data_IF_634812682083
#
_entry.id   IF_634812682083
#
_cell.length_a   1.000
_cell.length_b   1.000
_cell.length_c   1.000
_cell.angle_alpha   90.00
_cell.angle_beta   90.00
_cell.angle_gamma   90.00
#
_symmetry.space_group_name_H-M   'P 1'
#
loop_
_entity.id
_entity.type
_entity.pdbx_description
1 polymer ?
#
# COMPACT_ATOMS: atom_id res chain seq x y z
N UNK A 1 12.65 10.94 28.47
CA UNK A 1 13.14 10.82 27.11
C UNK A 1 14.63 10.92 26.94
N UNK A 2 15.43 10.87 28.02
CA UNK A 2 17.05 11.00 27.38
C UNK A 2 17.86 9.66 28.24
N UNK A 3 16.87 9.10 28.21
CA UNK A 3 17.74 6.96 29.09
C UNK A 3 18.88 6.53 28.07
N UNK A 4 18.81 6.42 27.38
CA UNK A 4 19.65 5.99 26.02
C UNK A 4 18.94 5.92 24.62
N UNK A 5 19.44 6.62 23.85
CA UNK A 5 19.33 6.58 22.20
C UNK A 5 19.51 4.57 22.05
N UNK A 6 20.04 3.89 22.01
CA UNK A 6 20.23 2.59 22.14
C UNK A 6 19.16 1.86 22.21
N UNK A 7 18.17 2.10 23.63
CA UNK A 7 17.22 1.81 24.40
C UNK A 7 15.97 1.63 23.14
N UNK A 8 15.97 3.66 23.20
CA UNK A 8 14.99 3.88 22.20
C UNK A 8 14.61 3.33 20.53
N UNK A 9 16.03 2.87 20.33
CA UNK A 9 16.07 2.46 18.73
C UNK A 9 15.97 0.63 18.59
N UNK A 10 15.97 0.25 20.17
CA UNK A 10 15.73 -0.78 20.14
C UNK A 10 14.79 -1.44 20.57
N UNK A 11 13.50 -0.41 21.22
CA UNK A 11 12.10 -0.43 21.57
C UNK A 11 11.27 -0.62 19.93
N UNK A 12 12.22 0.30 19.55
CA UNK A 12 11.22 0.97 17.73
C UNK A 12 11.58 0.06 17.16
N UNK A 13 12.31 -0.99 16.76
CA UNK A 13 12.63 -2.03 16.25
C UNK A 13 11.85 -3.11 16.75
N UNK A 14 11.91 -3.63 17.84
CA UNK A 14 10.92 -4.53 18.40
C UNK A 14 9.54 -4.24 18.24
N UNK A 15 8.87 -3.33 17.85
CA UNK A 15 7.80 -2.96 18.11
C UNK A 15 7.38 -2.99 16.19
N UNK A 16 8.19 -3.11 15.50
CA UNK A 16 8.30 -2.83 14.08
C UNK A 16 8.45 -4.22 14.01
N UNK A 17 8.97 -5.13 14.77
CA UNK A 17 8.88 -6.65 14.19
C UNK A 17 7.73 -7.23 14.97
N UNK A 18 7.17 -6.46 15.67
CA UNK A 18 6.02 -7.18 16.82
C UNK A 18 4.96 -7.16 15.77
N UNK A 19 4.66 -5.64 14.97
CA UNK A 19 3.62 -5.23 13.98
C UNK A 19 3.76 -5.85 12.62
N UNK A 20 4.81 -6.17 12.11
CA UNK A 20 5.14 -7.27 10.91
C UNK A 20 4.73 -8.54 11.38
N UNK A 21 4.93 -9.28 12.42
CA UNK A 21 4.45 -10.45 12.59
C UNK A 21 2.88 -10.40 13.07
N UNK A 22 2.61 -9.49 14.15
CA UNK A 22 1.09 -8.84 14.09
C UNK A 22 0.29 -9.38 12.69
N UNK A 23 0.85 -8.27 11.50
CA UNK A 23 0.14 -8.05 9.96
C UNK A 23 0.43 -9.80 9.29
N UNK A 24 1.40 -10.87 9.61
CA UNK A 24 1.68 -12.06 9.41
C UNK A 24 0.42 -13.19 9.47
N UNK A 25 0.09 -12.77 10.95
CA UNK A 25 -0.29 -13.90 11.48
C UNK A 25 -1.50 -13.27 11.26
N UNK A 26 -2.49 -12.19 11.04
CA UNK A 26 -4.03 -11.79 10.60
C UNK A 26 -4.04 -12.28 9.19
N UNK A 27 -2.80 -12.57 8.53
CA UNK A 27 -2.81 -12.30 6.63
C UNK A 27 -2.87 -14.22 6.48
N UNK A 28 -2.69 -14.51 8.09
CA UNK A 28 -2.79 -16.42 7.81
C UNK A 28 -4.82 -16.28 7.27
N UNK A 29 -5.47 -15.78 7.67
CA UNK A 29 -7.22 -16.00 7.22
C UNK A 29 -7.06 -15.95 6.21
N UNK A 30 -6.68 -15.25 5.42
CA UNK A 30 -6.94 -16.05 3.97
C UNK A 30 -6.11 -17.03 3.20
N UNK A 31 -4.88 -17.46 3.75
CA UNK A 31 -4.25 -18.20 2.98
C UNK A 31 -4.50 -19.93 3.56
N UNK A 32 -4.46 -20.93 2.89
CA UNK A 32 -3.80 -22.51 2.86
C UNK A 32 -2.81 -22.59 3.07
N UNK A 33 -2.46 -22.39 4.28
CA UNK A 33 -0.81 -22.59 4.78
C UNK A 33 -0.12 -21.56 4.24
N UNK A 34 1.51 -21.46 4.40
CA UNK A 34 2.31 -20.74 4.50
C UNK A 34 2.83 -20.10 3.68
N UNK A 35 2.52 -20.69 2.14
CA UNK A 35 3.64 -20.58 1.39
C UNK A 35 3.06 -18.99 0.36
N UNK A 36 1.92 -19.01 0.26
CA UNK A 36 1.60 -17.31 -0.20
C UNK A 36 2.36 -16.28 0.80
N UNK A 37 2.14 -16.42 2.33
CA UNK A 37 3.00 -15.44 3.05
C UNK A 37 4.14 -15.18 3.22
N UNK A 38 4.97 -16.37 2.76
CA UNK A 38 6.58 -16.42 2.67
C UNK A 38 6.80 -16.02 1.32
N UNK A 39 6.13 -16.18 0.34
CA UNK A 39 6.54 -15.80 -1.19
C UNK A 39 6.13 -14.49 -1.21
N UNK A 40 4.85 -13.51 -0.34
CA UNK A 40 4.17 -12.36 -0.60
C UNK A 40 5.46 -10.98 0.68
N UNK A 41 6.35 -12.12 1.45
CA UNK A 41 7.52 -11.43 2.47
C UNK A 41 8.28 -11.07 1.52
N UNK A 42 8.99 -12.68 0.15
CA UNK A 42 9.87 -11.94 -0.18
C UNK A 42 9.93 -12.30 -1.48
N UNK A 43 8.59 -11.27 -2.15
CA UNK A 43 8.40 -10.39 -2.79
C UNK A 43 8.27 -8.63 -2.52
N UNK A 44 8.55 -8.54 -1.03
CA UNK A 44 8.62 -7.12 -0.50
C UNK A 44 9.72 -7.41 0.13
N UNK A 45 10.94 -8.22 -0.11
CA UNK A 45 12.07 -8.92 0.99
C UNK A 45 13.05 -7.40 1.19
N UNK A 46 13.41 -6.86 -0.13
CA UNK A 46 14.43 -5.56 -0.04
C UNK A 46 13.52 -4.09 0.60
N UNK A 47 12.54 -3.89 0.25
CA UNK A 47 11.75 -2.92 0.76
C UNK A 47 11.73 -3.01 2.51
N UNK A 48 11.57 -4.64 2.84
CA UNK A 48 11.48 -4.90 4.59
C UNK A 48 12.72 -4.41 4.63
N UNK A 49 13.75 -5.41 4.02
CA UNK A 49 14.95 -5.27 4.78
C UNK A 49 15.17 -3.09 5.03
N UNK A 50 14.80 -2.11 4.07
CA UNK A 50 15.42 -0.91 3.82
C UNK A 50 14.42 -0.34 5.14
N UNK A 51 13.09 -0.66 5.51
CA UNK A 51 12.29 -0.37 6.53
C UNK A 51 13.14 -0.73 7.91
N UNK A 52 13.80 -1.48 7.75
CA UNK A 52 14.86 -1.60 8.95
C UNK A 52 15.99 -1.21 9.53
N UNK A 53 16.87 -0.62 8.16
CA UNK A 53 18.04 -0.27 8.35
C UNK A 53 17.58 1.50 8.77
N UNK A 54 16.75 1.84 8.38
CA UNK A 54 16.43 3.38 8.17
C UNK A 54 14.70 3.18 9.61
N UNK A 55 14.65 2.14 10.40
CA UNK A 55 13.98 2.65 10.99
C UNK A 55 12.47 3.15 10.82
N UNK A 56 11.95 2.78 9.93
CA UNK A 56 10.90 3.28 9.39
C UNK A 56 9.67 2.90 10.18
N UNK A 57 8.46 3.34 9.96
CA UNK A 57 7.27 3.42 10.15
C UNK A 57 6.15 2.31 9.57
N UNK A 58 6.66 1.61 8.56
CA UNK A 58 5.99 1.10 7.71
C UNK A 58 5.48 -0.30 8.01
N UNK A 59 6.05 -1.46 8.75
CA UNK A 59 5.73 -2.11 9.54
C UNK A 59 4.16 -2.59 10.41
N UNK A 60 4.27 -0.84 11.34
CA UNK A 60 3.11 -0.02 11.78
C UNK A 60 1.95 0.22 11.21
N UNK A 61 2.36 0.65 9.77
CA UNK A 61 1.03 1.23 9.05
C UNK A 61 0.60 -0.23 7.98
N UNK A 62 1.13 -1.29 7.64
CA UNK A 62 1.16 -2.77 7.07
C UNK A 62 0.46 -3.49 8.31
N UNK A 63 0.37 -3.37 9.74
CA UNK A 63 -0.81 -4.19 10.74
C UNK A 63 -1.71 -3.42 10.74
N UNK A 64 -1.62 -2.22 10.58
CA UNK A 64 -3.25 -1.35 10.72
C UNK A 64 -3.64 -1.33 9.13
N UNK A 65 -3.90 -1.45 7.84
CA UNK A 65 -3.96 -2.02 6.96
C UNK A 65 -4.74 -2.97 6.66
N UNK A 66 -3.44 -4.21 7.03
CA UNK A 66 -4.16 -5.30 7.59
C UNK A 66 -5.46 -6.06 8.35
N UNK A 67 -5.24 -5.17 9.17
CA UNK A 67 -6.43 -4.97 10.27
C UNK A 67 -7.77 -4.50 9.47
N UNK A 68 -7.37 -3.05 9.21
CA UNK A 68 -8.85 -2.99 8.44
C UNK A 68 -9.41 -3.88 7.44
N UNK A 69 -8.38 -4.60 6.97
CA UNK A 69 -8.96 -5.71 5.91
C UNK A 69 -9.69 -6.93 6.58
N UNK A 70 -9.41 -6.90 7.99
CA UNK A 70 -9.94 -8.20 8.35
C UNK A 70 -11.37 -7.47 8.84
N UNK A 71 -11.18 -6.11 9.77
CA UNK A 71 -12.51 -5.78 10.10
C UNK A 71 -13.35 -5.61 9.34
N UNK A 72 -13.06 -5.05 7.80
CA UNK A 72 -13.75 -5.30 6.47
C UNK A 72 -14.36 -6.50 6.56
N UNK A 73 -14.17 -7.71 6.42
CA UNK A 73 -14.46 -8.93 6.32
C UNK A 73 -15.31 -9.64 7.08
N UNK A 74 -15.20 -9.04 8.45
CA UNK A 74 -16.14 -9.42 9.36
C UNK A 74 -17.02 -8.22 9.95
N UNK A 75 -17.38 -7.17 8.75
CA UNK A 75 -18.67 -6.44 8.70
C UNK A 75 -18.47 -6.00 9.70
N UNK A 76 -17.49 -5.18 10.23
CA UNK A 76 -17.01 -4.55 11.21
C UNK A 76 -16.45 -2.78 11.05
N UNK A 77 -17.54 -2.22 10.59
CA UNK A 77 -17.27 -1.39 9.18
C UNK A 77 -16.47 0.06 10.07
N UNK A 78 -16.92 -0.01 11.58
CA UNK A 78 -16.46 1.35 12.32
C UNK A 78 -15.41 1.36 13.10
N UNK A 79 -15.00 0.02 13.38
CA UNK A 79 -13.66 -0.22 13.73
C UNK A 79 -12.11 -0.32 12.62
N UNK A 80 -12.75 -0.84 11.02
CA UNK A 80 -12.28 -0.79 10.29
C UNK A 80 -11.68 0.42 9.90
N UNK A 81 -12.76 1.33 9.84
CA UNK A 81 -12.47 3.24 9.61
C UNK A 81 -11.50 3.38 11.00
N UNK A 82 -11.56 3.16 11.90
CA UNK A 82 -10.49 3.24 13.10
C UNK A 82 -8.94 2.89 12.87
N UNK A 83 -9.07 1.42 12.14
CA UNK A 83 -7.57 1.09 11.86
C UNK A 83 -7.03 1.98 11.06
N UNK A 84 -7.98 2.15 9.58
CA UNK A 84 -7.56 2.90 9.13
C UNK A 84 -7.26 4.58 9.21
N UNK A 85 -8.20 5.03 10.14
CA UNK A 85 -7.96 6.68 10.57
C UNK A 85 -6.59 6.57 11.47
N UNK A 86 -6.49 5.87 12.05
CA UNK A 86 -5.24 5.60 12.68
C UNK A 86 -3.84 5.33 11.94
N UNK A 87 -4.04 4.65 10.95
CA UNK A 87 -2.96 4.69 10.18
C UNK A 87 -2.63 5.91 9.20
N UNK A 88 -4.29 6.63 9.16
CA UNK A 88 -3.89 8.19 8.52
C UNK A 88 -3.14 9.02 9.08
N UNK A 89 -3.86 9.53 10.28
CA UNK A 89 -2.95 10.00 11.34
C UNK A 89 -1.43 9.79 11.46
N UNK A 90 -1.06 8.68 11.51
CA UNK A 90 0.54 8.28 11.80
C UNK A 90 1.24 9.00 10.50
N UNK A 91 0.77 8.61 9.33
CA UNK A 91 1.06 9.02 7.73
C UNK A 91 0.19 9.36 6.97
N UNK A 92 0.12 10.64 6.12
CA UNK A 92 -0.88 11.05 5.42
C UNK A 92 -1.62 10.22 4.08
N UNK A 93 -0.54 9.11 4.10
CA UNK A 93 -1.43 8.87 2.65
C UNK A 93 -1.86 7.20 2.19
N UNK A 94 -1.88 6.73 3.80
CA UNK A 94 -3.25 5.87 3.70
C UNK A 94 -4.49 6.24 3.55
N UNK A 95 -5.11 7.71 3.73
CA UNK A 95 -6.06 8.28 3.42
C UNK A 95 -6.66 8.03 1.97
N UNK A 96 -5.78 7.42 1.28
CA UNK A 96 -6.10 7.06 -0.37
C UNK A 96 -7.00 6.03 -0.22
N UNK A 97 -6.87 5.04 0.97
CA UNK A 97 -7.64 3.58 1.28
C UNK A 97 -8.75 4.61 1.64
N UNK A 98 -9.36 5.18 1.77
CA UNK A 98 -11.16 5.66 2.07
C UNK A 98 -11.68 5.77 1.02
N UNK A 99 -11.10 5.67 -0.45
CA UNK A 99 -11.68 5.67 -1.39
C UNK A 99 -12.55 4.39 -1.54
N UNK A 100 -12.16 2.87 -1.01
CA UNK A 100 -12.83 1.92 -0.75
C UNK A 100 -14.38 2.13 -0.17
N UNK A 101 -14.14 2.86 1.06
CA UNK A 101 -15.27 3.49 2.08
C UNK A 101 -16.37 4.12 1.20
N UNK A 102 -15.49 5.16 0.62
CA UNK A 102 -16.46 5.91 -0.74
C UNK A 102 -17.37 4.95 -1.58
N UNK A 103 -16.39 4.40 -2.27
CA UNK A 103 -16.85 3.88 -3.78
C UNK A 103 -18.05 2.47 -3.26
N UNK A 104 -17.88 1.71 -2.20
CA UNK A 104 -18.65 0.85 -1.37
C UNK A 104 -20.07 1.23 -0.73
N UNK A 105 -19.67 3.16 -0.27
CA UNK A 105 -20.99 3.02 0.06
C UNK A 105 -20.84 2.99 1.75
N UNK A 106 -19.54 2.86 2.51
CA UNK A 106 -19.75 2.13 3.83
C UNK A 106 -19.39 3.90 4.70
N UNK A 107 -20.31 4.17 4.63
CA UNK A 107 -20.25 5.61 5.58
C UNK A 107 -19.84 5.50 6.73
N UNK A 108 -20.56 4.51 7.49
CA UNK A 108 -20.18 4.24 9.10
C UNK A 108 -18.73 4.15 9.13
N UNK A 109 -18.12 3.06 8.40
CA UNK A 109 -16.94 2.99 8.30
C UNK A 109 -15.82 3.82 7.98
N UNK A 110 -16.09 5.41 7.18
CA UNK A 110 -15.60 6.53 6.78
C UNK A 110 -15.48 7.22 7.49
N UNK A 111 -17.18 7.81 8.30
CA UNK A 111 -17.18 8.08 9.22
C UNK A 111 -16.19 8.47 10.71
N UNK A 112 -16.04 6.35 11.03
CA UNK A 112 -15.27 6.53 12.19
C UNK A 112 -14.08 6.99 11.80
N UNK A 113 -13.41 6.36 10.46
CA UNK A 113 -12.06 6.69 10.50
C UNK A 113 -11.61 8.11 10.43
N UNK A 114 -12.53 9.11 9.56
CA UNK A 114 -11.84 10.00 9.70
C UNK A 114 -12.48 11.11 10.79
N UNK A 115 -13.18 10.64 11.72
CA UNK A 115 -13.31 11.05 13.24
C UNK A 115 -11.76 10.69 14.19
N UNK A 116 -11.58 9.21 13.89
CA UNK A 116 -9.90 9.03 14.78
C UNK A 116 -9.04 9.44 13.54
N UNK A 117 -9.01 10.12 12.52
CA UNK A 117 -7.85 10.59 11.59
C UNK A 117 -7.34 11.94 12.71
N UNK A 118 -8.99 12.53 12.47
CA UNK A 118 -8.74 14.36 12.30
C UNK A 118 -8.48 14.02 13.81
N UNK A 119 -9.35 13.75 14.84
CA UNK A 119 -9.25 13.45 16.30
C UNK A 119 -7.68 13.87 16.93
N UNK A 120 -7.13 12.49 16.11
CA UNK A 120 -5.49 12.45 16.89
C UNK A 120 -4.53 13.15 16.24
N UNK A 121 -4.88 13.70 15.08
CA UNK A 121 -4.31 15.52 14.34
C UNK A 121 -4.47 16.28 15.05
N UNK A 122 -5.72 16.55 15.72
CA UNK A 122 -6.09 17.61 16.71
C UNK A 122 -5.30 17.24 18.29
N UNK A 123 -5.23 15.90 18.61
CA UNK A 123 -4.72 15.95 19.72
C UNK A 123 -3.06 16.04 19.67
N UNK A 124 -2.54 15.93 18.89
CA UNK A 124 -1.18 16.06 18.51
C UNK A 124 -0.75 17.36 18.43
N UNK A 125 -1.39 18.44 18.16
CA UNK A 125 -1.83 19.42 18.10
C UNK A 125 -2.13 20.30 19.21
N UNK A 126 -2.93 20.21 20.06
CA UNK A 126 -3.18 21.00 21.30
C UNK A 126 -2.20 21.01 22.16
N UNK A 127 -0.79 21.23 22.09
CA UNK A 127 -0.02 22.17 22.83
C UNK A 127 1.01 22.84 22.12
N UNK A 128 0.93 22.75 20.91
CA UNK A 128 0.73 24.13 20.03
C UNK A 128 -0.29 25.42 20.03
N UNK A 129 -1.38 25.20 20.77
CA UNK A 129 -2.45 25.92 21.01
C UNK A 129 -3.41 26.43 19.77
N UNK A 130 -4.24 27.16 19.49
CA UNK A 130 -5.39 27.57 18.61
C UNK A 130 -4.47 28.23 17.45
N UNK A 131 -3.81 29.07 17.86
CA UNK A 131 -2.86 29.93 16.27
C UNK A 131 -1.53 29.08 16.00
N UNK A 132 -0.97 28.74 17.21
CA UNK A 132 -0.07 27.50 16.55
C UNK A 132 -0.03 26.29 15.91
N UNK A 133 -1.32 25.84 15.70
CA UNK A 133 -1.47 24.66 15.59
C UNK A 133 -1.78 25.31 14.16
N UNK A 134 -2.37 26.24 13.36
CA UNK A 134 -2.63 27.12 12.60
C UNK A 134 -1.71 27.14 11.39
N UNK A 135 -0.02 27.77 12.53
CA UNK A 135 0.96 28.42 11.44
C UNK A 135 1.47 27.08 11.62
N UNK A 136 1.33 26.23 12.33
CA UNK A 136 2.30 24.92 12.31
C UNK A 136 1.57 24.06 10.92
N UNK A 137 0.40 23.81 10.30
CA UNK A 137 -0.26 23.48 9.44
C UNK A 137 0.40 24.08 8.37
N UNK A 138 0.10 25.64 8.17
CA UNK A 138 0.61 26.66 7.07
C UNK A 138 2.04 26.16 6.56
N UNK A 139 2.70 26.11 7.67
CA UNK A 139 4.35 25.93 7.81
C UNK A 139 4.54 24.22 7.01
N UNK A 140 3.86 23.42 7.70
CA UNK A 140 3.91 21.87 7.10
C UNK A 140 3.76 21.75 5.06
N UNK A 141 2.61 22.67 5.18
CA UNK A 141 2.13 22.45 3.64
C UNK A 141 3.28 23.22 2.48
N UNK A 142 3.15 24.34 3.41
CA UNK A 142 4.58 25.25 2.75
C UNK A 142 5.88 24.36 2.52
N UNK A 143 6.43 23.20 2.90
CA UNK A 143 7.61 23.02 3.14
C UNK A 143 7.31 21.72 2.80
N UNK A 144 6.13 21.04 2.63
CA UNK A 144 5.58 19.92 1.78
C UNK A 144 5.88 20.10 0.04
N UNK A 145 5.31 21.10 -0.08
CA UNK A 145 4.98 21.52 -1.35
C UNK A 145 6.77 21.40 -1.58
N UNK A 146 7.83 22.56 -0.71
CA UNK A 146 8.95 22.85 -1.58
C UNK A 146 10.10 21.25 -1.40
N UNK A 147 10.02 20.00 -0.44
CA UNK A 147 10.02 18.71 -0.57
C UNK A 147 9.97 17.80 -1.73
N UNK A 148 8.81 18.13 -2.05
CA UNK A 148 8.66 17.35 -3.21
C UNK A 148 8.88 17.52 -4.38
N UNK A 149 9.50 18.40 -4.32
CA UNK A 149 10.40 18.53 -5.86
C UNK A 149 11.98 18.16 -6.09
N UNK A 150 12.30 18.13 -4.72
CA UNK A 150 13.84 17.64 -3.99
C UNK A 150 13.45 15.66 -4.22
N UNK A 151 12.46 15.55 -3.48
CA UNK A 151 12.10 14.24 -3.27
C UNK A 151 11.72 13.36 -4.32
N UNK A 152 11.34 13.81 -5.48
CA UNK A 152 11.56 13.20 -6.59
C UNK A 152 12.47 12.02 -7.37
N UNK A 153 13.76 12.66 -7.02
CA UNK A 153 14.94 11.99 -6.84
C UNK A 153 14.85 10.81 -6.64
N UNK A 154 15.29 9.64 -6.55
CA UNK A 154 15.17 8.38 -5.74
C UNK A 154 13.80 7.79 -5.73
N UNK A 155 12.29 8.57 -5.78
CA UNK A 155 11.34 7.81 -5.41
C UNK A 155 11.00 6.81 -6.76
N UNK A 156 10.42 5.99 -5.66
CA UNK A 156 9.56 4.75 -6.39
C UNK A 156 7.73 5.16 -6.47
N UNK A 157 7.69 5.93 -7.32
CA UNK A 157 6.18 6.47 -7.45
C UNK A 157 5.94 6.66 -9.06
N UNK A 158 4.89 6.94 -9.39
CA UNK A 158 4.65 7.69 -10.43
C UNK A 158 5.63 8.94 -10.88
N UNK A 159 5.26 9.65 -9.75
CA UNK A 159 6.20 10.58 -9.58
C UNK A 159 7.64 10.88 -10.37
N UNK A 160 8.12 9.95 -9.63
CA UNK A 160 9.66 9.55 -9.55
C UNK A 160 9.60 8.61 -10.81
N UNK A 161 8.82 8.26 -11.39
CA UNK A 161 8.92 7.42 -12.59
C UNK A 161 9.10 8.61 -13.76
N UNK A 162 8.31 9.44 -13.97
CA UNK A 162 8.59 10.55 -14.51
C UNK A 162 9.41 11.42 -15.03
N UNK A 163 10.06 11.34 -13.17
CA UNK A 163 11.35 11.70 -13.35
C UNK A 163 12.58 11.30 -13.68
N UNK A 164 12.80 10.06 -13.32
CA UNK A 164 13.56 9.05 -14.22
C UNK A 164 13.50 8.87 -15.63
N UNK A 165 12.70 9.11 -16.33
CA UNK A 165 12.19 8.94 -17.82
C UNK A 165 11.77 10.35 -18.30
N UNK A 166 12.29 11.70 -17.54
CA UNK A 166 11.92 12.94 -18.12
C UNK A 166 10.95 13.30 -19.28
N UNK A 167 9.77 13.07 -18.25
CA UNK A 167 8.51 13.19 -18.90
C UNK A 167 7.95 14.37 -18.09
N UNK A 168 7.09 14.92 -19.34
CA UNK A 168 5.90 16.07 -19.00
C UNK A 168 5.66 15.97 -17.64
N UNK A 169 4.94 16.85 -16.98
CA UNK A 169 3.91 16.75 -16.19
C UNK A 169 2.06 16.20 -16.13
N UNK A 170 2.33 16.71 -17.58
CA UNK A 170 0.70 15.92 -17.94
C UNK A 170 1.08 14.40 -18.29
N UNK A 171 2.20 14.09 -18.51
CA UNK A 171 1.98 12.15 -18.67
C UNK A 171 2.08 11.87 -17.10
N UNK A 172 2.47 12.28 -15.98
CA UNK A 172 2.14 11.75 -14.66
C UNK A 172 0.83 11.18 -14.29
N UNK A 173 0.20 12.96 -14.52
CA UNK A 173 -1.59 13.26 -14.70
C UNK A 173 -2.17 12.06 -15.45
N UNK A 174 -1.66 12.00 -16.60
CA UNK A 174 -2.53 10.49 -17.14
C UNK A 174 -2.29 8.68 -16.57
N UNK A 175 -0.82 9.25 -16.09
CA UNK A 175 -0.72 8.15 -15.45
C UNK A 175 -1.40 7.56 -14.24
N UNK A 176 -1.30 8.53 -13.44
CA UNK A 176 -2.53 8.82 -12.49
C UNK A 176 -3.77 8.72 -12.56
N UNK A 177 -4.51 9.44 -13.61
CA UNK A 177 -5.59 8.99 -13.93
C UNK A 177 -5.97 7.91 -14.33
N UNK A 178 -5.17 6.96 -15.37
CA UNK A 178 -5.28 5.93 -15.59
C UNK A 178 -5.22 4.71 -14.34
N UNK A 179 -4.48 4.55 -13.29
CA UNK A 179 -4.45 4.25 -12.00
C UNK A 179 -5.44 3.75 -11.45
N UNK A 180 -5.73 5.30 -11.21
CA UNK A 180 -7.03 5.40 -10.16
C UNK A 180 -8.12 4.87 -11.18
N UNK A 181 -8.55 5.35 -12.09
CA UNK A 181 -9.57 4.82 -13.15
C UNK A 181 -9.83 3.40 -12.86
N UNK A 182 -8.57 3.32 -13.35
CA UNK A 182 -8.47 1.57 -13.28
C UNK A 182 -8.72 0.65 -11.60
N UNK A 183 -8.39 1.00 -10.54
CA UNK A 183 -8.73 1.52 -9.66
C UNK A 183 -10.34 1.11 -9.34
N UNK A 184 -10.94 2.39 -9.77
CA UNK A 184 -12.07 2.70 -9.48
C UNK A 184 -12.77 1.71 -10.05
N UNK A 185 -12.74 1.40 -11.53
CA UNK A 185 -13.45 0.01 -12.24
C UNK A 185 -13.67 -1.13 -11.53
N UNK A 186 -12.54 -1.85 -10.64
CA UNK A 186 -12.58 -2.51 -10.22
C UNK A 186 -13.01 -2.70 -9.26
N UNK A 187 -13.12 -1.49 -8.14
CA UNK A 187 -13.96 -1.83 -7.00
C UNK A 187 -15.32 -1.44 -7.22
N UNK A 188 -15.58 -1.01 -8.41
CA UNK A 188 -17.29 -1.06 -8.73
C UNK A 188 -17.68 -2.28 -8.96
N UNK A 189 -16.98 -3.49 -9.19
CA UNK A 189 -17.79 -4.49 -9.35
C UNK A 189 -17.81 -5.43 -8.37
N UNK A 190 -19.38 -5.71 -8.26
CA UNK A 190 -19.47 -6.96 -7.06
C UNK A 190 -18.16 -7.64 -6.36
N UNK A 191 -18.11 -7.41 -5.18
CA UNK A 191 -17.00 -8.08 -4.27
C UNK A 191 -17.78 -8.97 -3.41
N UNK A 192 -16.83 -10.48 -3.19
CA UNK A 192 -17.76 -11.15 -2.02
C UNK A 192 -16.70 -10.61 -0.86
N UNK A 193 -17.37 -10.98 0.42
CA UNK A 193 -16.96 -11.22 1.45
C UNK A 193 -15.05 -11.30 2.04
N UNK A 194 -14.64 -12.60 0.99
CA UNK A 194 -13.32 -12.62 1.49
C UNK A 194 -12.29 -11.63 0.66
N UNK A 195 -12.78 -10.71 0.03
CA UNK A 195 -12.38 -10.12 -1.40
C UNK A 195 -11.57 -8.50 -0.69
N UNK A 196 -11.70 -8.45 0.64
CA UNK A 196 -11.08 -7.54 1.81
C UNK A 196 -9.97 -6.96 1.73
N UNK A 197 -9.29 -7.80 1.65
CA UNK A 197 -7.80 -8.09 1.30
C UNK A 197 -7.33 -7.20 0.15
N UNK A 198 -7.76 -8.39 -0.91
CA UNK A 198 -7.75 -7.86 -2.24
C UNK A 198 -8.20 -5.82 -2.37
N UNK A 199 -9.28 -5.89 -2.07
CA UNK A 199 -9.56 -4.14 -2.15
C UNK A 199 -8.78 -3.47 -1.37
N UNK A 200 -8.27 -3.68 -0.38
CA UNK A 200 -7.32 -2.81 0.74
C UNK A 200 -6.09 -3.07 -0.06
N UNK A 201 -5.48 -4.04 -0.61
CA UNK A 201 -4.41 -4.29 -0.75
C UNK A 201 -4.15 -3.65 -1.84
N UNK A 202 -5.15 -3.44 -2.96
CA UNK A 202 -5.08 -2.89 -4.16
C UNK A 202 -5.24 -1.21 -4.07
N UNK A 203 -5.73 -0.34 -3.30
CA UNK A 203 -6.31 0.69 -3.06
C UNK A 203 -4.78 1.19 -2.15
N UNK A 204 -4.45 0.50 -1.43
CA UNK A 204 -2.57 0.58 -1.04
C UNK A 204 -1.59 0.93 -1.52
N UNK A 205 -2.03 -0.45 -2.76
CA UNK A 205 -0.62 -0.34 -3.48
C UNK A 205 -0.93 0.82 -4.79
N UNK A 206 -2.27 1.49 -5.02
CA UNK A 206 -2.10 2.71 -5.55
C UNK A 206 -1.77 4.00 -4.82
N UNK A 207 -1.98 3.72 -3.36
CA UNK A 207 -1.82 5.02 -2.69
C UNK A 207 0.00 5.08 -2.70
N UNK A 208 0.51 4.24 -2.60
CA UNK A 208 2.13 4.30 -2.84
C UNK A 208 2.74 4.26 -4.29
N UNK A 209 1.92 4.36 -5.18
CA UNK A 209 2.22 4.59 -6.62
C UNK A 209 1.93 6.39 -7.18
N UNK A 210 0.75 6.35 -6.14
CA UNK A 210 0.52 8.30 -6.49
C UNK A 210 1.15 9.06 -5.44
N UNK A 211 1.82 8.49 -4.33
CA UNK A 211 2.45 9.25 -3.57
C UNK A 211 3.19 10.42 -4.13
N UNK A 212 3.19 11.11 -3.50
CA UNK A 212 4.19 12.42 -3.81
C UNK A 212 5.79 12.01 -3.57
N UNK A 213 6.30 11.23 -2.73
CA UNK A 213 7.45 10.50 -2.48
C UNK A 213 7.03 9.39 -2.09
N UNK A 214 7.78 8.23 -2.19
CA UNK A 214 7.31 6.61 -2.33
C UNK A 214 8.73 6.18 -2.11
N UNK A 215 9.36 6.38 -0.84
CA UNK A 215 10.54 5.37 -0.65
C UNK A 215 10.93 4.47 -1.02
N UNK A 216 11.89 3.63 -0.95
CA UNK A 216 11.89 2.35 -1.20
C UNK A 216 10.75 1.88 -0.43
N UNK A 217 11.31 1.44 0.67
CA UNK A 217 10.57 1.13 2.08
C UNK A 217 8.95 1.27 2.30
N UNK A 218 7.89 2.07 1.40
CA UNK A 218 6.82 2.35 1.37
C UNK A 218 6.17 1.08 0.71
N UNK A 219 7.07 0.48 -0.12
CA UNK A 219 6.47 -0.87 -1.12
C UNK A 219 6.16 -2.20 -0.10
N UNK A 220 6.60 -2.09 1.12
CA UNK A 220 6.28 -3.26 1.89
C UNK A 220 4.77 -3.31 1.98
N UNK A 221 4.13 -2.07 1.77
CA UNK A 221 2.31 -2.13 1.52
C UNK A 221 1.89 -3.05 0.70
N UNK A 222 2.69 -3.05 -0.39
CA UNK A 222 2.41 -4.43 -1.41
C UNK A 222 2.28 -5.55 -1.38
N UNK A 223 2.53 -6.08 0.51
CA UNK A 223 2.47 -7.22 1.10
C UNK A 223 0.98 -7.65 0.68
N UNK A 224 -0.08 -6.77 1.22
CA UNK A 224 -1.66 -7.26 0.99
C UNK A 224 -2.18 -7.83 -0.08
N UNK A 225 -1.45 -7.13 -1.03
CA UNK A 225 -1.86 -7.00 -2.60
C UNK A 225 -1.04 -8.49 -3.30
N UNK A 226 0.47 -8.75 -2.96
CA UNK A 226 0.69 -10.08 -3.19
C UNK A 226 -0.27 -11.27 -2.27
N UNK A 227 -0.41 -11.39 -0.48
CA UNK A 227 -0.97 -12.39 -0.50
C UNK A 227 -2.83 -12.51 -1.01
N UNK A 228 -3.14 -11.16 -1.04
CA UNK A 228 -3.97 -11.45 -1.82
C UNK A 228 -4.23 -12.59 -3.20
N UNK A 229 -3.22 -12.01 -4.04
CA UNK A 229 -2.98 -12.54 -5.53
C UNK A 229 -2.83 -14.10 -5.25
N UNK A 230 -1.58 -14.50 -3.88
CA UNK A 230 -1.16 -15.71 -4.21
C UNK A 230 -2.10 -16.42 -3.40
N UNK A 231 -3.24 -16.05 -2.60
CA UNK A 231 -4.07 -17.15 -2.40
C UNK A 231 -5.17 -17.87 -2.59
N UNK A 232 -5.31 -16.99 -3.71
CA UNK A 232 -6.85 -16.93 -4.68
C UNK A 232 -6.08 -18.18 -5.89
N UNK A 233 -7.10 -19.53 -5.16
CA UNK A 233 -7.45 -20.13 -6.46
C UNK A 233 -7.55 -19.76 -7.28
N UNK A 234 -6.93 -19.96 -9.06
CA UNK A 234 -7.32 -19.28 -10.14
C UNK A 234 -8.46 -20.54 -11.36
N UNK A 235 -9.90 -20.89 -10.69
CA UNK A 235 -9.98 -21.54 -12.06
C UNK A 235 -10.33 -20.99 -13.40
N UNK A 236 -9.50 -21.46 -14.23
CA UNK A 236 -9.40 -20.69 -15.74
C UNK A 236 -8.51 -22.16 -16.93
N UNK A 237 -8.72 -21.32 -18.08
CA UNK A 237 -7.53 -22.43 -19.26
C UNK A 237 -6.74 -22.33 -18.63
N UNK A 238 -6.20 -23.17 -18.82
CA UNK A 238 -3.87 -23.44 -18.53
C UNK A 238 -3.45 -22.33 -19.05
N UNK A 239 -3.76 -21.66 -20.45
CA UNK A 239 -2.72 -21.20 -20.49
C UNK A 239 -2.75 -18.99 -20.39
N UNK A 240 -4.11 -19.09 -19.59
CA UNK A 240 -4.53 -17.73 -19.21
C UNK A 240 -3.59 -17.81 -17.43
N UNK A 241 -3.46 -18.98 -16.79
CA UNK A 241 -2.66 -19.23 -15.53
C UNK A 241 -1.06 -19.14 -15.85
N UNK A 242 -0.89 -19.61 -16.75
CA UNK A 242 0.71 -19.38 -17.38
C UNK A 242 0.94 -17.98 -17.44
N UNK A 243 0.23 -17.37 -18.17
CA UNK A 243 0.74 -15.42 -18.37
C UNK A 243 0.21 -14.98 -17.01
N UNK A 244 -0.81 -15.31 -16.22
CA UNK A 244 -0.88 -14.27 -14.89
C UNK A 244 0.13 -14.92 -13.92
N UNK A 245 0.82 -16.43 -14.03
CA UNK A 245 2.01 -16.81 -13.11
C UNK A 245 3.15 -15.74 -13.76
N UNK A 246 3.30 -15.59 -15.12
CA UNK A 246 4.67 -15.07 -15.97
C UNK A 246 4.49 -13.73 -15.82
N UNK A 247 3.55 -12.85 -15.42
CA UNK A 247 2.95 -11.64 -15.04
C UNK A 247 3.83 -11.11 -13.62
N UNK A 248 3.06 -12.27 -12.66
CA UNK A 248 3.26 -12.33 -11.33
C UNK A 248 4.87 -12.46 -11.09
N UNK A 249 5.47 -13.65 -11.41
CA UNK A 249 6.92 -13.80 -11.62
C UNK A 249 7.50 -12.49 -11.85
N UNK A 250 7.71 -11.89 -13.21
CA UNK A 250 8.35 -10.56 -13.06
C UNK A 250 7.98 -9.64 -12.83
N UNK A 251 6.68 -9.45 -11.73
CA UNK A 251 6.49 -8.14 -11.12
C UNK A 251 7.29 -8.75 -9.29
N UNK A 252 7.35 -10.03 -8.89
CA UNK A 252 7.52 -10.49 -7.74
C UNK A 252 9.55 -10.11 -8.02
N UNK A 253 10.04 -10.70 -8.88
CA UNK A 253 11.40 -10.43 -9.53
C UNK A 253 11.20 -8.46 -9.35
N UNK A 254 10.68 -7.39 -9.23
CA UNK A 254 11.02 -6.29 -9.74
C UNK A 254 10.60 -5.82 -8.29
N UNK A 255 9.97 -6.17 -7.49
CA UNK A 255 9.73 -5.66 -5.95
C UNK A 255 10.13 -6.44 -5.41
N UNK A 256 10.98 -7.88 -5.24
CA UNK A 256 11.53 -8.29 -3.80
C UNK A 256 13.02 -7.27 -3.69
N UNK A 257 13.41 -6.96 -5.11
CA UNK A 257 14.49 -6.30 -4.95
C UNK A 257 15.88 -6.95 -5.62
N UNK A 258 16.00 -8.81 -5.62
CA UNK A 258 16.53 -8.82 -6.57
C UNK A 258 17.37 -8.03 -7.29
N UNK A 259 16.85 -7.41 -8.16
CA UNK A 259 17.19 -6.77 -8.96
C UNK A 259 18.42 -5.72 -8.75
N UNK A 260 18.40 -5.33 -7.15
CA UNK A 260 19.14 -4.11 -6.67
C UNK A 260 21.21 -5.06 -6.23
N UNK A 261 21.34 -6.56 -6.57
CA UNK A 261 22.35 -6.81 -7.04
C UNK A 261 22.95 -6.17 -8.34
N UNK A 262 22.06 -5.76 -8.98
CA UNK A 262 23.35 -5.60 -10.17
C UNK A 262 23.13 -6.40 -11.38
N UNK A 263 22.65 -7.53 -11.31
CA UNK A 263 23.20 -8.92 -11.75
C UNK A 263 22.05 -8.74 -13.19
N UNK A 264 22.33 -7.81 -13.82
CA UNK A 264 21.71 -7.73 -14.89
C UNK A 264 22.19 -6.44 -16.17
N UNK A 265 22.36 -6.77 -17.59
CA UNK A 265 22.76 -5.93 -18.28
C UNK A 265 22.45 -4.04 -18.15
N UNK A 266 23.96 -3.52 -18.34
CA UNK A 266 23.26 -1.64 -17.99
C UNK A 266 22.52 -1.14 -18.93
N UNK A 267 22.56 -1.52 -19.90
CA UNK A 267 21.05 -1.40 -20.77
C UNK A 267 20.04 -1.43 -20.43
N UNK A 268 19.59 -1.81 -19.30
CA UNK A 268 18.25 -2.28 -18.56
C UNK A 268 18.29 -1.45 -17.23
N UNK A 269 19.06 -0.33 -17.09
CA UNK A 269 18.90 0.83 -16.21
C UNK A 269 17.58 1.22 -16.16
N UNK A 270 16.90 1.54 -16.81
CA UNK A 270 15.60 2.22 -16.64
C UNK A 270 14.78 1.34 -15.88
N UNK A 271 14.56 -0.08 -15.98
CA UNK A 271 13.96 -0.77 -14.84
C UNK A 271 14.46 -1.07 -13.59
N UNK A 272 16.32 -1.22 -13.78
CA UNK A 272 16.54 -0.98 -12.03
C UNK A 272 16.35 0.26 -11.59
N UNK A 273 16.40 1.26 -12.16
CA UNK A 273 15.96 2.74 -11.10
C UNK A 273 14.78 2.84 -10.78
N UNK A 274 13.80 2.06 -11.54
CA UNK A 274 11.87 2.42 -10.93
C UNK A 274 11.52 1.05 -10.62
N UNK A 275 12.30 0.16 -10.76
CA UNK A 275 11.94 -1.65 -10.56
C UNK A 275 10.89 -1.89 -9.60
N UNK A 276 10.39 -0.86 -8.90
CA UNK A 276 9.41 -0.94 -7.73
C UNK A 276 8.45 -0.52 -7.95
N UNK A 277 8.45 0.48 -8.52
CA UNK A 277 7.12 1.67 -9.50
C UNK A 277 6.71 0.58 -10.38
N UNK A 278 7.58 -0.11 -11.47
CA UNK A 278 7.05 -1.58 -12.56
C UNK A 278 6.56 -2.32 -12.02
N UNK A 279 7.02 -2.94 -11.06
CA UNK A 279 6.79 -4.35 -10.09
C UNK A 279 5.29 -4.15 -9.78
N UNK A 280 5.21 -3.03 -9.38
CA UNK A 280 3.72 -2.30 -8.19
C UNK A 280 2.66 -2.36 -9.78
N UNK A 281 3.25 -1.33 -10.71
CA UNK A 281 2.04 -1.05 -11.57
C UNK A 281 1.66 -2.67 -12.29
N UNK A 282 2.55 -3.70 -12.52
CA UNK A 282 2.32 -4.98 -13.05
C UNK A 282 1.23 -6.10 -12.02
N UNK A 283 1.55 -5.47 -10.61
CA UNK A 283 0.70 -6.56 -9.97
C UNK A 283 -0.64 -5.82 -9.66
N UNK A 284 -0.57 -4.40 -9.32
CA UNK A 284 -1.95 -3.59 -9.98
C UNK A 284 -2.73 -4.04 -10.61
N UNK A 285 -2.28 -3.76 -12.39
CA UNK A 285 -2.94 -4.65 -13.64
C UNK A 285 -3.73 -5.98 -13.23
N UNK A 286 -2.66 -7.10 -12.49
CA UNK A 286 -3.50 -8.36 -12.29
C UNK A 286 -3.89 -8.38 -11.37
N UNK A 287 -4.36 -7.70 -10.47
CA UNK A 287 -5.13 -7.59 -9.75
C UNK A 287 -6.44 -7.10 -10.37
N UNK A 288 -6.72 -5.79 -10.80
CA UNK A 288 -7.65 -5.13 -11.79
C UNK A 288 -8.12 -5.90 -12.66
N UNK A 289 -7.06 -7.04 -13.81
CA UNK A 289 -7.50 -7.48 -14.32
C UNK A 289 -7.89 -8.72 -13.95
N UNK A 290 -7.84 -9.59 -13.18
CA UNK A 290 -8.46 -10.65 -12.43
C UNK A 290 -9.89 -10.11 -11.60
N UNK A 291 -10.25 -8.64 -11.23
CA UNK A 291 -11.26 -8.52 -10.60
C UNK A 291 -12.18 -8.17 -11.90
N UNK A 292 -11.95 -7.57 -13.25
CA UNK A 292 -12.73 -6.98 -13.97
C UNK A 292 -13.34 -8.01 -14.51
N UNK A 293 -12.21 -9.12 -15.15
CA UNK A 293 -12.85 -10.49 -15.49
C UNK A 293 -13.44 -11.23 -14.48
N UNK A 294 -13.53 -11.31 -13.45
CA UNK A 294 -14.93 -12.51 -12.66
C UNK A 294 -15.95 -12.15 -12.93
N UNK A 295 -16.23 -13.29 -13.24
CA UNK A 295 -17.98 -13.46 -13.60
C UNK A 295 -18.60 -12.60 -12.35
N UNK A 296 -20.01 -11.60 -12.55
CA UNK A 296 -20.89 -11.26 -11.54
C UNK A 296 -21.03 -12.46 -10.91
N UNK A 297 -21.32 -12.63 -9.59
CA UNK A 297 -21.86 -13.98 -9.12
C UNK A 297 -23.64 -13.78 -9.03
N UNK A 298 -23.83 -14.76 -9.80
CA UNK A 298 -25.52 -14.72 -10.14
C UNK A 298 -25.76 -15.01 -8.48
N UNK A 299 -26.83 -14.29 -7.97
CA UNK A 299 -27.97 -14.62 -7.35
C UNK A 299 -28.33 -15.83 -7.46
N UNK A 300 -28.32 -17.15 -6.48
CA UNK A 300 -28.80 -17.86 -6.21
C UNK A 300 -30.41 -18.01 -6.02
N UNK A 301 -31.39 -18.56 -6.88
CA UNK A 301 -32.59 -18.29 -6.44
C UNK A 301 -33.11 -18.61 -5.27
N UNK A 302 -33.76 -17.71 -4.47
CA UNK A 302 -34.08 -18.00 -2.88
C UNK A 302 -35.48 -18.73 -3.15
#
# INVERSE_FOLDING_TARGET
>A
ARSSLAVAKACWAALNVCCLGWALVLARRWTTGWRPIVLAVAAVGKPLQSNFEHLNVTPILLGLIVATAVELEQRREARAGGWLGLATAIKGFPALVFLYFLVRQRWRGLAAGLAVAAGLTVVAMLPYGPVGAVESLARWLRLSQQGTTLGRMGTQSLAGFAFFFKWPSAWIAVATGLCVGAVLLALRRPARAQDSLSDVGLVTLLAVLVSPVAWLYYHTLAFPAWVAVLSRPTPGPARREIWRWALLGVAGILTSGVLTFGLYPSWLWFIGQANYTWGSLLLLAALVIERVRRPVPVPSPT
#
